data_IF_178969049715
#
_entry.id   IF_178969049715
#
_cell.length_a   1.000
_cell.length_b   1.000
_cell.length_c   1.000
_cell.angle_alpha   90.00
_cell.angle_beta   90.00
_cell.angle_gamma   90.00
#
_symmetry.space_group_name_H-M   'P 1'
#
loop_
_entity.id
_entity.type
_entity.pdbx_description
1 polymer ?
#
# COMPACT_ATOMS: atom_id res chain seq x y z
N UNK A 1 -1.06 4.69 -14.19
CA UNK A 1 0.70 5.01 -13.23
C UNK A 1 1.56 5.17 -14.27
N UNK A 2 2.58 5.88 -14.01
CA UNK A 2 4.14 5.62 -14.85
C UNK A 2 4.88 4.44 -13.70
N UNK A 3 6.03 4.39 -14.49
CA UNK A 3 7.30 3.69 -13.85
C UNK A 3 7.74 3.96 -12.34
N UNK A 4 7.76 5.55 -12.83
CA UNK A 4 8.42 5.96 -11.41
C UNK A 4 8.16 6.10 -10.66
N UNK A 5 6.13 6.48 -10.57
CA UNK A 5 5.08 6.12 -9.68
C UNK A 5 5.40 4.99 -8.94
N UNK A 6 5.33 3.85 -9.86
CA UNK A 6 5.42 2.72 -9.34
C UNK A 6 6.71 2.24 -8.43
N UNK A 7 7.88 2.73 -8.61
CA UNK A 7 8.91 2.64 -7.98
C UNK A 7 9.05 3.06 -6.45
N UNK A 8 8.76 4.55 -6.54
CA UNK A 8 8.04 5.34 -5.67
C UNK A 8 7.49 4.60 -4.65
N UNK A 9 5.96 4.29 -4.78
CA UNK A 9 5.29 3.50 -4.32
C UNK A 9 5.91 2.32 -3.42
N UNK A 10 6.23 1.27 -4.41
CA UNK A 10 7.48 -0.09 -3.90
C UNK A 10 8.02 0.42 -2.61
N UNK A 11 9.12 1.61 -3.08
CA UNK A 11 10.50 1.96 -2.23
C UNK A 11 9.62 2.82 -0.85
N UNK A 12 8.37 3.24 -1.12
CA UNK A 12 7.87 3.97 -0.13
C UNK A 12 6.97 2.70 1.23
N UNK A 13 6.89 2.12 0.78
CA UNK A 13 6.26 0.22 1.29
C UNK A 13 6.84 -0.19 2.07
N UNK A 14 8.23 -0.65 1.59
CA UNK A 14 9.98 -1.34 1.60
C UNK A 14 9.76 -0.97 3.07
N UNK A 15 9.93 0.94 2.94
CA UNK A 15 10.16 1.59 3.97
C UNK A 15 9.70 1.66 4.88
N UNK A 16 8.63 1.73 4.65
CA UNK A 16 7.54 1.48 6.13
C UNK A 16 7.70 -0.03 6.72
N UNK A 17 7.56 -1.05 5.84
CA UNK A 17 7.36 -2.11 6.29
C UNK A 17 9.09 -2.26 7.28
N UNK A 18 10.06 -2.35 6.82
CA UNK A 18 11.58 -2.01 7.36
C UNK A 18 11.32 -1.44 8.90
N UNK A 19 10.77 -0.79 8.87
CA UNK A 19 10.55 0.18 9.98
C UNK A 19 9.51 -0.29 10.94
N UNK A 20 8.89 -1.49 10.76
CA UNK A 20 7.68 -2.04 11.15
C UNK A 20 6.30 -1.19 11.69
N UNK A 21 6.17 -0.36 10.89
CA UNK A 21 5.26 0.32 11.13
C UNK A 21 4.15 -0.46 11.51
N UNK A 22 2.47 0.18 12.02
CA UNK A 22 1.42 0.00 11.83
C UNK A 22 0.44 -0.08 10.66
N UNK A 23 -0.25 -0.66 10.21
CA UNK A 23 -1.07 -0.86 8.98
C UNK A 23 -2.44 -0.75 9.56
N UNK A 24 -3.33 0.20 8.84
CA UNK A 24 -4.63 -0.13 9.05
C UNK A 24 -5.01 0.55 8.01
N UNK A 25 -6.02 -0.72 7.27
CA UNK A 25 -6.99 -0.87 6.45
C UNK A 25 -8.55 -0.77 6.86
N UNK A 26 -9.46 0.43 7.09
CA UNK A 26 -10.78 0.71 7.64
C UNK A 26 -12.16 -0.31 6.50
N UNK A 27 -11.15 -0.17 5.65
CA UNK A 27 -12.71 -0.99 4.76
C UNK A 27 -12.79 -2.41 4.85
N UNK A 28 -11.34 -2.91 5.03
CA UNK A 28 -11.13 -4.65 5.23
C UNK A 28 -10.88 -4.94 6.67
N UNK A 29 -11.08 -4.32 7.45
CA UNK A 29 -10.86 -4.21 9.11
C UNK A 29 -9.68 -4.52 9.44
N UNK A 30 -8.93 -4.20 8.71
CA UNK A 30 -6.99 -4.96 8.91
C UNK A 30 -6.53 -3.65 10.05
N UNK A 31 -6.09 -4.21 10.98
CA UNK A 31 -5.30 -3.46 11.89
C UNK A 31 -3.93 -4.44 12.48
N UNK A 32 -2.66 -3.74 12.28
CA UNK A 32 -1.39 -4.90 12.51
C UNK A 32 -0.10 -4.36 12.48
N UNK A 33 1.02 -4.77 12.50
CA UNK A 33 2.13 -4.77 12.37
C UNK A 33 2.44 -4.88 11.32
N UNK A 34 3.33 -4.91 10.20
CA UNK A 34 3.72 -4.53 8.48
C UNK A 34 5.12 -5.67 8.84
N UNK A 35 5.41 -6.78 8.45
CA UNK A 35 6.49 -7.49 8.44
C UNK A 35 6.89 -8.12 7.32
N UNK A 36 5.95 -7.66 6.15
CA UNK A 36 7.27 -7.54 4.75
C UNK A 36 5.78 -6.94 3.77
N UNK A 37 6.70 -6.41 2.86
CA UNK A 37 5.56 -6.14 1.36
C UNK A 37 6.69 -7.05 0.17
N UNK A 38 5.73 -7.46 -0.84
CA UNK A 38 5.81 -8.25 -2.08
C UNK A 38 4.64 -7.69 -3.01
N UNK A 39 5.68 -7.77 -4.37
CA UNK A 39 4.90 -7.09 -5.40
C UNK A 39 5.31 -7.96 -6.75
N UNK A 40 4.46 -7.55 -7.84
CA UNK A 40 3.95 -8.14 -8.60
C UNK A 40 3.97 -7.13 -10.07
N UNK A 41 4.56 -6.55 -11.11
CA UNK A 41 6.07 -7.21 -11.03
C UNK A 41 6.85 -7.02 -10.14
N UNK A 42 8.14 -7.50 -9.95
CA UNK A 42 8.86 -7.05 -8.47
C UNK A 42 10.00 -6.53 -9.53
N UNK A 43 10.93 -6.33 -10.45
CA UNK A 43 10.85 -6.01 -10.87
C UNK A 43 9.92 -4.98 -12.15
N UNK A 44 10.78 -3.03 -11.73
CA UNK A 44 9.62 -2.06 -13.10
C UNK A 44 10.22 -1.96 -14.13
N UNK A 45 9.60 -1.59 -15.16
CA UNK A 45 10.34 -1.64 -16.33
C UNK A 45 9.12 -0.42 -17.44
N UNK A 46 10.26 0.28 -17.71
CA UNK A 46 9.57 1.77 -18.63
C UNK A 46 7.96 1.74 -19.12
N UNK A 47 7.74 0.37 -19.66
CA UNK A 47 6.38 -0.05 -19.95
C UNK A 47 5.16 -0.43 -19.18
N UNK A 48 5.83 -0.63 -17.74
CA UNK A 48 4.57 -1.26 -16.79
C UNK A 48 3.92 0.05 -16.68
N UNK A 49 2.67 -0.15 -16.39
CA UNK A 49 1.39 1.07 -16.41
C UNK A 49 1.06 0.73 -14.83
N UNK A 50 0.74 -0.43 -14.28
CA UNK A 50 0.78 -1.19 -13.22
C UNK A 50 1.02 -1.87 -11.95
N UNK A 51 0.89 -2.26 -11.24
CA UNK A 51 1.42 -3.12 -9.97
C UNK A 51 0.40 -4.34 -10.37
N UNK A 52 0.51 -5.30 -10.63
CA UNK A 52 -0.80 -6.78 -10.65
C UNK A 52 -1.15 -6.99 -9.22
N UNK A 53 0.21 -6.96 -8.23
CA UNK A 53 -0.01 -7.54 -6.89
C UNK A 53 0.66 -7.05 -6.10
N UNK A 54 0.02 -6.32 -5.19
CA UNK A 54 1.19 -5.85 -3.96
C UNK A 54 0.36 -6.54 -2.97
N UNK A 55 1.31 -7.53 -2.14
CA UNK A 55 1.15 -7.98 -1.01
C UNK A 55 1.76 -7.66 0.16
N UNK A 56 0.83 -7.19 1.21
CA UNK A 56 1.38 -6.86 2.74
C UNK A 56 0.86 -7.58 3.55
N UNK A 57 2.06 -8.43 4.12
CA UNK A 57 2.41 -9.25 5.38
C UNK A 57 1.95 -8.42 6.38
N UNK A 58 1.19 -8.72 7.29
CA UNK A 58 1.29 -8.08 9.01
C UNK A 58 0.43 -8.79 10.02
N UNK A 59 1.73 -8.19 11.11
CA UNK A 59 1.26 -9.59 12.02
C UNK A 59 -0.17 -8.55 13.18
N UNK A 60 -1.25 -9.48 13.40
CA UNK A 60 -2.69 -8.87 13.95
C UNK A 60 -2.06 -8.94 15.22
N UNK A 61 -3.30 -8.52 16.03
CA UNK A 61 -2.63 -7.90 17.72
C UNK A 61 -2.90 -9.28 18.48
N UNK A 62 -3.27 -10.56 17.67
CA UNK A 62 -3.75 -12.04 18.26
C UNK A 62 -1.80 -12.30 18.22
N UNK A 63 -1.01 -11.69 17.33
CA UNK A 63 0.43 -12.44 17.10
C UNK A 63 0.15 -13.15 15.61
N UNK A 64 -1.25 -13.35 14.94
CA UNK A 64 -0.92 -14.13 13.82
C UNK A 64 -0.75 -13.30 12.75
N UNK A 65 0.53 -14.00 11.83
CA UNK A 65 0.66 -13.33 10.09
C UNK A 65 -0.36 -13.28 9.21
N UNK A 66 -0.91 -12.22 8.52
CA UNK A 66 -2.01 -12.11 7.91
C UNK A 66 -1.52 -11.51 6.41
N UNK A 67 -1.68 -12.39 5.40
CA UNK A 67 -1.51 -11.75 4.04
C UNK A 67 -3.08 -10.92 3.25
N UNK A 68 -2.93 -9.46 3.08
CA UNK A 68 -3.41 -9.13 2.59
C UNK A 68 -2.72 -8.55 0.91
N UNK A 69 -3.54 -8.50 0.00
CA UNK A 69 -3.46 -8.69 -1.28
C UNK A 69 -4.43 -7.64 -2.05
N UNK A 70 -3.77 -6.24 -2.47
CA UNK A 70 -4.35 -5.69 -3.60
C UNK A 70 -3.97 -6.38 -5.04
N UNK A 71 -4.66 -6.19 -6.11
CA UNK A 71 -4.74 -6.84 -7.72
C UNK A 71 -4.75 -5.32 -8.15
N UNK A 72 -4.13 -5.22 -9.69
CA UNK A 72 -4.15 -4.23 -10.71
C UNK A 72 -4.18 -2.75 -10.04
N UNK A 73 -3.37 -2.50 -8.98
CA UNK A 73 -3.20 -1.32 -8.72
C UNK A 73 -2.56 -0.23 -9.98
N UNK A 74 -4.14 0.67 -10.20
CA UNK A 74 -3.81 1.65 -11.37
C UNK A 74 -2.96 2.80 -11.03
N UNK A 75 -3.58 3.40 -9.66
CA UNK A 75 -3.41 4.27 -8.88
C UNK A 75 -2.76 4.88 -7.68
N UNK A 76 -2.16 5.82 -7.13
CA UNK A 76 -2.41 5.90 -5.99
C UNK A 76 -2.48 7.56 -5.55
N UNK A 77 -2.88 7.67 -4.50
CA UNK A 77 -2.66 9.37 -4.04
C UNK A 77 -2.25 9.35 -2.53
N UNK A 78 -1.03 9.77 -2.51
CA UNK A 78 -0.54 10.33 -0.98
C UNK A 78 -1.57 11.51 -0.46
N UNK A 79 -1.89 11.48 0.44
CA UNK A 79 -3.18 12.35 1.41
C UNK A 79 -2.20 12.78 2.59
N UNK A 80 -1.27 12.55 2.98
CA UNK A 80 -0.46 12.81 4.37
C UNK A 80 0.74 12.11 4.21
N UNK A 81 1.95 12.41 4.32
CA UNK A 81 3.28 11.92 5.60
C UNK A 81 3.69 13.19 6.18
N UNK A 82 4.39 12.77 7.01
CA UNK A 82 5.28 13.22 7.68
C UNK A 82 6.59 13.37 7.79
N UNK A 83 7.29 13.00 6.31
CA UNK A 83 8.60 12.80 5.81
C UNK A 83 8.94 14.25 4.88
N UNK A 84 10.42 14.81 4.68
CA UNK A 84 10.93 15.40 3.40
C UNK A 84 10.47 14.99 2.19
N UNK A 85 10.50 13.58 2.46
CA UNK A 85 10.92 12.02 0.93
C UNK A 85 9.91 10.96 1.73
N UNK A 86 10.33 9.99 0.35
CA UNK A 86 9.96 8.70 1.03
C UNK A 86 10.46 8.10 1.90
N UNK A 87 12.13 8.18 1.69
CA UNK A 87 13.29 7.53 2.59
C UNK A 87 13.05 7.89 4.11
N UNK A 88 12.48 8.96 4.33
CA UNK A 88 12.03 9.20 6.25
C UNK A 88 10.91 9.37 6.38
N UNK A 89 9.88 8.77 5.46
CA UNK A 89 8.53 8.99 6.01
C UNK A 89 8.06 7.82 7.12
N UNK A 90 7.58 8.05 8.61
CA UNK A 90 7.38 7.06 9.26
C UNK A 90 5.78 6.62 9.52
N UNK A 91 5.34 7.96 8.86
CA UNK A 91 3.20 8.00 8.54
C UNK A 91 3.23 8.20 7.34
N UNK A 92 2.19 7.55 6.66
CA UNK A 92 1.55 7.92 5.53
C UNK A 92 -0.07 7.15 5.67
N UNK A 93 -0.47 8.55 4.85
CA UNK A 93 -1.80 7.68 4.77
C UNK A 93 -2.21 8.14 3.21
N UNK A 94 -2.67 7.26 2.42
CA UNK A 94 -3.23 6.90 0.88
C UNK A 94 -4.09 6.37 0.24
N UNK A 95 -4.44 6.88 -0.43
CA UNK A 95 -5.48 5.84 -1.11
C UNK A 95 -4.83 5.37 -2.52
N UNK A 96 -4.77 4.02 -2.17
CA UNK A 96 -4.59 3.03 -3.32
C UNK A 96 -6.24 2.69 -4.13
N UNK A 97 -5.78 2.75 -5.38
CA UNK A 97 -6.88 2.49 -6.42
C UNK A 97 -6.38 0.99 -7.16
N UNK A 98 -7.45 0.43 -7.48
CA UNK A 98 -7.60 -0.96 -7.59
C UNK A 98 -8.35 -0.76 -8.70
N UNK A 99 -8.40 -1.45 -9.91
CA UNK A 99 -9.43 -1.50 -10.76
C UNK A 99 -10.08 -2.41 -10.52
N UNK A 100 -11.28 -2.53 -10.93
CA UNK A 100 -12.80 -3.01 -9.89
C UNK A 100 -13.27 -3.35 -11.32
N UNK A 101 -13.95 -4.39 -11.94
CA UNK A 101 -14.83 -4.82 -13.22
C UNK A 101 -16.22 -5.12 -12.34
N UNK A 102 -16.34 -4.91 -11.27
CA UNK A 102 -17.51 -5.33 -10.95
C UNK A 102 -18.19 -3.78 -10.90
N UNK A 103 -18.02 -2.79 -10.69
CA UNK A 103 -18.37 -1.28 -10.74
C UNK A 103 -19.01 -1.09 -11.67
N UNK A 104 -20.33 -0.55 -11.98
CA UNK A 104 -20.87 -0.36 -12.89
C UNK A 104 -20.93 0.81 -14.13
N UNK A 105 -21.44 1.24 -15.37
CA UNK A 105 -20.67 2.04 -16.36
C UNK A 105 -20.76 3.03 -15.63
N UNK A 106 -21.17 4.06 -14.66
CA UNK A 106 -21.75 5.21 -14.08
C UNK A 106 -21.28 5.25 -12.93
N UNK A 107 -20.17 4.58 -12.17
CA UNK A 107 -19.58 4.92 -11.85
C UNK A 107 -17.67 4.67 -11.84
N UNK A 108 -16.83 5.63 -10.95
CA UNK A 108 -15.51 5.39 -11.53
C UNK A 108 -14.91 3.46 -11.12
N UNK A 109 -14.32 3.26 -12.41
CA UNK A 109 -13.83 1.77 -12.96
C UNK A 109 -12.91 0.75 -11.57
N UNK A 110 -12.48 1.85 -10.72
CA UNK A 110 -11.55 1.38 -9.78
C UNK A 110 -12.38 1.55 -8.35
N UNK A 111 -12.25 0.54 -7.51
CA UNK A 111 -12.16 0.61 -6.08
C UNK A 111 -10.84 1.49 -5.37
N UNK A 112 -11.14 2.37 -4.35
CA UNK A 112 -10.59 3.35 -3.51
C UNK A 112 -10.63 3.20 -2.38
N UNK A 113 -9.24 2.59 -2.02
CA UNK A 113 -8.66 1.96 -0.50
C UNK A 113 -7.85 3.13 0.51
N UNK A 114 -8.05 2.99 1.09
CA UNK A 114 -7.31 3.96 2.47
C UNK A 114 -6.48 3.23 3.11
N UNK A 115 -5.21 3.33 2.89
CA UNK A 115 -4.94 2.85 3.52
C UNK A 115 -3.26 3.54 4.54
N UNK A 116 -3.58 3.66 6.12
CA UNK A 116 -2.69 4.37 6.90
C UNK A 116 -1.78 3.61 7.51
N UNK A 117 -0.56 3.90 7.21
CA UNK A 117 0.63 3.32 7.86
C UNK A 117 1.20 4.05 8.88
N UNK A 118 1.27 3.84 9.88
CA UNK A 118 2.11 4.73 11.63
C UNK A 118 2.83 3.78 11.59
N UNK A 119 3.70 4.88 12.57
CA UNK A 119 5.39 4.50 13.18
C UNK A 119 4.19 3.78 14.91
N UNK A 120 4.85 2.54 15.07
CA UNK A 120 4.47 1.74 16.09
C UNK A 120 4.66 2.94 16.87
N UNK A 121 4.55 4.28 18.01
CA UNK A 121 5.30 3.97 19.11
C UNK A 121 4.60 3.59 20.23
N UNK A 122 5.83 2.40 20.66
CA UNK A 122 5.83 1.63 21.98
C UNK A 122 5.94 2.70 23.17
N UNK A 123 4.02 2.75 23.74
CA UNK A 123 4.08 2.89 25.08
C UNK A 123 4.46 2.61 25.73
#
# INVERSE_FOLDING_TARGET
MDYKQIEKLKFALLNLARQGCRLNIPSYGISGRIIGVGFKPYWTSPVDSQIEKLEINYMDDSGKIVPFNFHNIISYNVISNDGTGYENMQNACMDIHVFSQSKSRDEEPYEKVRVEILKDTQI
#
